data_IF_616949010907
#
_entry.id   IF_616949010907
#
_cell.length_a   1.000
_cell.length_b   1.000
_cell.length_c   1.000
_cell.angle_alpha   90.00
_cell.angle_beta   90.00
_cell.angle_gamma   90.00
#
_symmetry.space_group_name_H-M   'P 1'
#
loop_
_entity.id
_entity.type
_entity.pdbx_description
1 polymer ?
#
# COMPACT_ATOMS: atom_id res chain seq x y z
N UNK A 1 -7.27 14.92 -4.22
CA UNK A 1 -6.86 14.00 -3.86
C UNK A 1 -5.49 14.09 -4.81
N UNK A 2 -5.87 13.53 -6.25
CA UNK A 2 -5.07 12.73 -7.13
C UNK A 2 -4.26 13.95 -7.35
N UNK A 3 -4.42 15.47 -7.27
CA UNK A 3 -2.30 15.82 -7.21
C UNK A 3 -1.67 15.86 -5.70
N UNK A 4 -2.04 15.58 -4.71
CA UNK A 4 -1.30 15.61 -3.66
C UNK A 4 -0.59 14.08 -3.89
N UNK A 5 -1.26 12.90 -4.42
CA UNK A 5 -0.54 11.62 -5.08
C UNK A 5 0.57 11.99 -5.95
N UNK A 6 0.31 12.42 -7.00
CA UNK A 6 1.31 13.38 -7.80
C UNK A 6 2.34 13.85 -6.91
N UNK A 7 2.63 14.64 -6.39
CA UNK A 7 3.52 15.51 -5.60
C UNK A 7 4.14 14.46 -4.85
N UNK A 8 3.70 14.04 -3.96
CA UNK A 8 4.05 13.05 -3.50
C UNK A 8 5.50 11.85 -4.38
N UNK A 9 4.56 11.64 -4.98
CA UNK A 9 5.73 10.54 -5.67
C UNK A 9 6.96 11.31 -6.79
N UNK A 10 6.38 12.26 -7.04
CA UNK A 10 7.68 13.21 -8.09
C UNK A 10 8.35 13.89 -6.70
N UNK A 11 7.97 13.55 -5.18
CA UNK A 11 9.35 14.06 -4.07
C UNK A 11 10.17 12.99 -3.82
N UNK A 12 9.58 11.67 -3.70
CA UNK A 12 10.03 10.58 -3.80
C UNK A 12 10.49 9.68 -4.47
N UNK A 13 10.27 10.20 -5.96
CA UNK A 13 11.03 9.92 -7.20
C UNK A 13 12.02 10.23 -7.29
N UNK A 14 12.21 11.80 -6.72
CA UNK A 14 13.50 12.77 -7.20
C UNK A 14 14.59 12.30 -6.00
N UNK A 15 13.98 12.35 -4.65
CA UNK A 15 15.04 11.60 -3.55
C UNK A 15 15.29 10.36 -3.84
N UNK A 16 14.45 9.30 -4.24
CA UNK A 16 15.10 7.63 -5.05
C UNK A 16 16.17 8.13 -5.84
N UNK A 17 15.88 8.56 -6.66
CA UNK A 17 17.47 8.79 -7.65
C UNK A 17 18.80 9.89 -7.03
N UNK A 18 18.52 10.86 -6.36
CA UNK A 18 19.48 11.44 -5.66
C UNK A 18 20.19 10.56 -4.56
N UNK A 19 19.67 9.72 -3.93
CA UNK A 19 20.46 8.33 -2.73
C UNK A 19 20.65 7.58 -3.70
N UNK A 20 20.28 7.32 -4.78
CA UNK A 20 20.62 5.89 -5.48
C UNK A 20 19.79 4.83 -4.97
N UNK A 21 18.66 4.87 -4.10
CA UNK A 21 17.85 4.11 -3.37
C UNK A 21 16.42 3.97 -3.84
N UNK A 22 15.88 2.70 -3.71
CA UNK A 22 14.47 2.40 -4.91
C UNK A 22 13.07 2.96 -3.38
N UNK A 23 12.70 3.53 -4.30
CA UNK A 23 11.40 4.53 -3.63
C UNK A 23 10.40 3.44 -3.17
N UNK A 24 10.75 2.02 -3.51
CA UNK A 24 9.48 1.32 -2.71
C UNK A 24 10.53 0.31 -1.25
N UNK A 25 11.60 0.49 -1.41
CA UNK A 25 12.20 0.36 -0.26
C UNK A 25 11.90 1.07 1.14
N UNK A 26 11.13 2.33 0.37
CA UNK A 26 11.34 3.47 1.50
C UNK A 26 10.49 2.60 2.61
N UNK A 27 10.39 2.73 4.14
CA UNK A 27 9.70 2.47 4.99
C UNK A 27 8.55 3.76 4.99
N UNK A 28 7.56 3.85 5.54
CA UNK A 28 6.37 4.83 6.03
C UNK A 28 7.06 5.88 6.73
N UNK A 29 7.88 5.51 7.59
CA UNK A 29 8.13 6.69 8.52
C UNK A 29 9.45 7.22 7.77
N UNK A 30 10.32 6.47 6.93
CA UNK A 30 11.06 7.20 6.03
C UNK A 30 10.80 8.05 4.68
N UNK A 31 9.42 8.02 4.53
CA UNK A 31 8.81 8.73 3.77
C UNK A 31 8.41 10.33 4.13
N UNK A 32 8.07 9.57 5.52
CA UNK A 32 7.56 10.99 6.56
C UNK A 32 8.87 11.88 6.74
N UNK A 33 9.64 11.17 7.08
CA UNK A 33 11.38 12.20 7.17
C UNK A 33 11.28 12.92 6.10
N UNK A 34 10.99 12.62 4.96
CA UNK A 34 11.56 12.99 3.59
C UNK A 34 10.32 13.86 3.15
N UNK A 35 9.18 13.79 3.34
CA UNK A 35 7.95 14.28 2.90
C UNK A 35 7.21 15.01 4.44
N UNK A 36 8.42 15.77 4.93
CA UNK A 36 7.28 16.59 6.19
C UNK A 36 5.95 16.93 5.54
N UNK A 37 4.87 16.67 6.29
CA UNK A 37 3.89 16.45 6.27
C UNK A 37 2.65 16.08 5.52
N UNK A 38 2.97 15.05 4.67
CA UNK A 38 2.69 13.61 4.47
C UNK A 38 1.56 13.04 5.31
N UNK A 39 0.62 13.32 5.78
CA UNK A 39 -0.60 13.02 6.54
C UNK A 39 0.11 11.13 6.53
N UNK A 40 0.35 10.30 7.68
CA UNK A 40 0.30 9.30 7.88
C UNK A 40 -0.92 9.06 8.21
N UNK A 41 -1.45 7.90 6.84
CA UNK A 41 -2.48 7.18 7.50
C UNK A 41 -2.30 6.15 8.05
N UNK A 42 -3.28 6.34 9.44
CA UNK A 42 -2.82 5.79 11.04
C UNK A 42 -3.18 4.14 10.09
N UNK A 43 -2.34 3.64 11.16
CA UNK A 43 -2.29 2.24 10.49
C UNK A 43 -3.65 1.05 11.27
N UNK A 44 -4.46 2.29 11.59
CA UNK A 44 -5.76 1.37 11.75
C UNK A 44 -6.31 1.73 10.27
N UNK A 45 -6.36 3.03 9.77
CA UNK A 45 -6.91 2.69 8.25
C UNK A 45 -6.17 1.77 7.32
N UNK A 46 -5.46 1.54 7.40
CA UNK A 46 -4.42 0.43 6.47
C UNK A 46 -4.75 -0.89 6.68
N UNK A 47 -4.64 -1.29 8.16
CA UNK A 47 -5.41 -2.63 8.32
C UNK A 47 -6.93 -2.88 7.99
N UNK A 48 -7.72 -1.73 7.85
CA UNK A 48 -9.14 -2.00 7.86
C UNK A 48 -9.23 -1.98 6.08
N UNK A 49 -8.26 -1.11 5.09
CA UNK A 49 -8.29 -1.49 3.72
C UNK A 49 -8.11 -2.57 3.32
N UNK A 50 -6.84 -3.48 4.27
CA UNK A 50 -6.68 -4.83 4.13
C UNK A 50 -7.54 -5.82 4.31
N UNK A 51 -8.64 -5.98 5.52
CA UNK A 51 -9.48 -6.48 5.76
C UNK A 51 -10.51 -6.72 5.05
N UNK A 52 -11.07 -5.47 4.18
CA UNK A 52 -12.40 -5.06 3.29
C UNK A 52 -11.85 -6.03 1.51
N UNK A 53 -10.54 -5.31 1.39
CA UNK A 53 -9.87 -6.06 0.52
C UNK A 53 -9.42 -7.74 0.45
N UNK A 54 -8.85 -8.49 1.44
CA UNK A 54 -9.67 -9.78 1.85
C UNK A 54 -10.87 -10.09 1.67
N UNK A 55 -12.08 -9.40 2.24
CA UNK A 55 -12.94 -9.97 2.76
C UNK A 55 -13.97 -9.84 1.03
N UNK A 56 -13.44 -9.37 0.08
CA UNK A 56 -13.65 -9.18 -1.35
C UNK A 56 -12.84 -10.28 -2.51
N UNK A 57 -12.13 -11.04 -1.84
CA UNK A 57 -11.66 -12.59 -2.53
C UNK A 57 -11.99 -13.73 -2.35
N UNK A 58 -13.14 -13.65 -3.23
CA UNK A 58 -14.36 -14.93 -3.05
C UNK A 58 -13.11 -16.30 -2.92
N UNK A 59 -13.54 -17.42 -2.06
CA UNK A 59 -13.03 -18.51 -1.91
C UNK A 59 -13.28 -19.17 -3.22
N UNK A 60 -12.58 -19.29 -4.09
CA UNK A 60 -12.79 -19.96 -5.90
C UNK A 60 -11.98 -21.10 -5.71
N UNK A 61 -12.25 -21.51 -4.31
CA UNK A 61 -11.92 -23.06 -4.46
C UNK A 61 -12.96 -23.93 -5.23
N UNK A 62 -11.84 -24.90 -5.55
CA UNK A 62 -13.28 -26.17 -6.40
C UNK A 62 -13.64 -27.01 -5.12
N UNK A 63 -14.89 -26.58 -4.84
CA UNK A 63 -15.82 -27.33 -3.68
C UNK A 63 -16.83 -28.22 -4.61
N UNK A 64 -15.55 -29.62 -5.18
CA UNK A 64 -16.09 -30.94 -5.84
C UNK A 64 -16.52 -31.61 -4.44
N UNK A 65 -17.85 -31.67 -4.10
CA UNK A 65 -18.59 -32.73 -3.28
C UNK A 65 -19.17 -33.26 -4.07
N UNK A 66 -18.38 -34.50 -4.58
CA UNK A 66 -18.75 -35.96 -5.02
C UNK A 66 -18.51 -37.19 -4.37
N UNK A 67 -18.97 -37.34 -3.21
CA UNK A 67 -18.33 -38.55 -2.89
C UNK A 67 -19.36 -39.24 -1.71
N UNK A 68 -21.03 -39.28 -2.58
CA UNK A 68 -22.02 -40.28 -2.17
C UNK A 68 -21.96 -40.97 -2.94
N UNK A 69 -21.63 -42.24 -2.75
CA UNK A 69 -21.53 -43.46 -3.23
C UNK A 69 -20.72 -44.54 -2.09
#
# INVERSE_FOLDING_TARGET
MKEEVALRDLILSNYAKKNNVNASALTQSEICDIIPGAEITPPSQRKQQIADIEKQIPDNGPRNYNFMG
#
